data_IF_834768384407
#
_entry.id   IF_834768384407
#
_cell.length_a   1.000
_cell.length_b   1.000
_cell.length_c   1.000
_cell.angle_alpha   90.00
_cell.angle_beta   90.00
_cell.angle_gamma   90.00
#
_symmetry.space_group_name_H-M   'P 1'
#
loop_
_entity.id
_entity.type
_entity.pdbx_description
1 polymer ?
#
# COMPACT_ATOMS: atom_id res chain seq x y z
N UNK A 1 25.25 38.48 -16.16
CA UNK A 1 24.83 38.19 -14.67
C UNK A 1 23.32 39.17 -14.72
N UNK A 2 22.27 38.05 -14.78
CA UNK A 2 22.06 36.45 -14.04
C UNK A 2 21.19 35.82 -15.00
N UNK A 3 21.85 34.22 -15.04
CA UNK A 3 21.50 32.96 -15.44
C UNK A 3 19.93 32.96 -14.65
N UNK A 4 19.37 31.99 -15.79
CA UNK A 4 18.06 30.89 -14.61
C UNK A 4 16.85 31.40 -15.23
N UNK A 5 16.03 30.55 -16.03
CA UNK A 5 14.91 29.82 -15.42
C UNK A 5 15.06 28.84 -17.34
N UNK A 6 15.76 27.75 -17.63
CA UNK A 6 15.39 26.44 -17.79
C UNK A 6 13.80 25.97 -17.65
N UNK A 7 12.96 26.50 -18.07
CA UNK A 7 11.16 25.88 -18.16
C UNK A 7 11.62 24.17 -18.39
N UNK A 8 12.17 23.13 -18.26
CA UNK A 8 11.73 21.98 -18.79
C UNK A 8 10.08 21.80 -18.15
N UNK A 9 9.41 22.06 -18.84
CA UNK A 9 8.17 21.44 -18.10
C UNK A 9 7.71 19.73 -18.31
N UNK A 10 8.76 19.08 -17.54
CA UNK A 10 8.69 17.66 -17.25
C UNK A 10 7.28 17.16 -17.14
N UNK A 11 6.35 16.78 -18.31
CA UNK A 11 5.43 16.37 -18.05
C UNK A 11 5.40 15.07 -17.75
N UNK A 12 4.91 14.68 -16.41
CA UNK A 12 4.74 13.89 -15.41
C UNK A 12 3.22 13.21 -15.48
N UNK A 13 2.94 12.74 -15.80
CA UNK A 13 1.63 11.65 -16.42
C UNK A 13 1.71 10.71 -15.38
N UNK A 14 0.88 11.20 -13.99
CA UNK A 14 0.38 10.01 -12.70
C UNK A 14 -0.03 8.50 -13.19
N UNK A 15 0.43 7.41 -13.16
CA UNK A 15 -0.08 6.39 -13.71
C UNK A 15 -1.41 6.18 -12.42
N UNK A 16 -2.40 5.00 -13.69
CA UNK A 16 -3.63 4.79 -13.34
C UNK A 16 -2.62 4.19 -11.90
N UNK A 17 -3.62 4.77 -10.41
CA UNK A 17 -3.53 4.03 -8.92
C UNK A 17 -4.45 2.27 -9.19
N UNK A 18 -4.49 1.24 -9.57
CA UNK A 18 -5.07 0.11 -9.02
C UNK A 18 -5.58 -0.41 -7.91
N UNK A 19 -5.16 -0.04 -6.90
CA UNK A 19 -5.26 -0.26 -5.67
C UNK A 19 -4.93 0.78 -4.41
N UNK A 20 -6.43 1.32 -3.73
CA UNK A 20 -6.52 2.53 -2.76
C UNK A 20 -7.54 1.64 -1.86
N UNK A 21 -7.51 0.51 -1.13
CA UNK A 21 -7.86 -0.08 0.07
C UNK A 21 -7.14 -0.60 0.72
N UNK A 22 -7.65 -1.47 1.73
CA UNK A 22 -6.45 -1.71 2.46
C UNK A 22 -6.57 -3.10 2.20
N UNK A 23 -5.32 -3.94 2.66
CA UNK A 23 -5.02 -5.25 2.44
C UNK A 23 -5.15 -6.09 3.71
N UNK A 24 -5.78 -6.87 3.72
CA UNK A 24 -5.99 -7.54 5.13
C UNK A 24 -6.83 -9.36 4.78
N UNK A 25 -5.17 -10.00 5.33
CA UNK A 25 -6.05 -11.38 4.78
C UNK A 25 -5.69 -11.62 3.61
N UNK A 26 -5.17 -11.00 2.91
CA UNK A 26 -5.28 -11.62 1.08
C UNK A 26 -6.04 -10.82 0.25
N UNK A 27 -6.75 -9.98 0.95
CA UNK A 27 -7.58 -9.11 0.41
C UNK A 27 -8.01 -7.73 0.57
N UNK A 28 -8.07 -6.84 -0.55
CA UNK A 28 -8.66 -6.10 -0.41
C UNK A 28 -10.01 -5.21 0.05
N UNK A 29 -10.26 -4.79 0.91
CA UNK A 29 -11.13 -4.41 1.57
C UNK A 29 -10.82 -3.02 2.05
N UNK A 30 -12.73 -2.37 1.95
CA UNK A 30 -12.67 -0.94 2.42
C UNK A 30 -12.86 -0.86 4.02
N UNK A 31 -12.39 0.94 4.55
CA UNK A 31 -12.14 0.76 5.55
C UNK A 31 -13.81 0.23 6.24
N UNK A 32 -13.94 -0.26 7.21
CA UNK A 32 -14.83 -0.38 8.82
C UNK A 32 -15.91 0.86 8.22
N UNK A 33 -15.38 2.29 8.47
CA UNK A 33 -15.74 3.58 8.82
C UNK A 33 -16.10 3.97 7.38
N UNK A 34 -15.82 3.60 6.29
CA UNK A 34 -16.35 3.64 4.98
C UNK A 34 -15.34 5.31 4.57
N UNK A 35 -14.14 5.79 5.87
CA UNK A 35 -13.74 6.65 5.50
C UNK A 35 -11.99 6.32 4.28
N UNK A 36 -12.14 7.82 3.49
CA UNK A 36 -11.10 8.04 2.72
C UNK A 36 -10.91 9.18 2.52
N UNK A 37 -8.80 9.13 2.35
CA UNK A 37 -8.20 10.74 2.81
C UNK A 37 -7.78 10.98 1.17
N UNK A 38 -7.53 12.05 0.69
CA UNK A 38 -6.70 12.74 -0.13
C UNK A 38 -5.12 12.53 -0.25
N UNK A 39 -4.71 11.41 -0.90
CA UNK A 39 -3.49 11.62 -1.56
C UNK A 39 -2.81 12.72 -2.53
N UNK A 40 -1.86 13.71 -1.69
CA UNK A 40 -1.93 14.65 -2.61
C UNK A 40 -0.40 15.13 -3.08
N UNK A 41 -0.34 15.38 -4.29
CA UNK A 41 1.56 15.42 -5.11
C UNK A 41 2.30 16.47 -4.31
N UNK A 42 3.48 16.18 -3.75
CA UNK A 42 4.41 17.74 -3.13
C UNK A 42 4.56 18.35 -3.95
N UNK A 43 4.53 17.37 -5.08
CA UNK A 43 5.41 18.53 -6.20
C UNK A 43 4.36 20.07 -7.06
N UNK A 44 3.06 19.88 -7.11
CA UNK A 44 2.02 20.55 -7.60
C UNK A 44 0.91 20.67 -6.89
N UNK A 45 0.91 19.90 -5.81
CA UNK A 45 -0.24 20.05 -5.21
C UNK A 45 -1.35 19.53 -5.36
N UNK A 46 -1.38 18.94 -6.50
CA UNK A 46 -2.82 17.99 -7.13
C UNK A 46 -2.96 16.72 -6.44
N UNK A 47 -4.12 16.58 -6.41
CA UNK A 47 -4.64 15.15 -5.73
C UNK A 47 -4.32 13.84 -6.82
N UNK A 48 -4.01 12.75 -6.71
CA UNK A 48 -3.37 11.56 -6.71
C UNK A 48 -4.48 10.31 -6.86
N UNK A 49 -4.95 10.33 -5.92
CA UNK A 49 -5.97 9.45 -5.40
C UNK A 49 -6.79 9.57 -4.37
N UNK A 50 -7.88 9.03 -3.81
CA UNK A 50 -8.24 8.65 -2.64
C UNK A 50 -7.97 7.80 -2.22
N UNK A 51 -7.67 7.16 -0.92
CA UNK A 51 -7.15 6.03 -0.24
C UNK A 51 -7.71 5.84 1.21
N UNK A 52 -8.16 4.88 1.56
CA UNK A 52 -9.04 4.02 2.72
C UNK A 52 -8.38 4.51 4.03
N UNK A 53 -8.88 4.91 4.65
CA UNK A 53 -8.47 5.30 5.82
C UNK A 53 -8.70 4.39 6.86
N UNK A 54 -7.47 4.04 7.77
CA UNK A 54 -7.83 2.67 8.48
C UNK A 54 -7.99 3.13 10.27
N UNK A 55 -8.89 2.75 10.49
CA UNK A 55 -9.26 3.10 11.56
C UNK A 55 -8.72 2.03 12.57
N UNK A 56 -8.84 2.21 14.05
CA UNK A 56 -9.11 0.81 15.15
C UNK A 56 -9.43 -0.35 14.75
N UNK A 57 -10.87 -0.45 14.26
CA UNK A 57 -11.46 -1.35 13.86
C UNK A 57 -10.64 -2.33 12.92
N UNK A 58 -10.14 -1.39 12.09
CA UNK A 58 -9.27 -2.35 10.37
C UNK A 58 -8.02 -2.81 11.24
N UNK A 59 -7.44 -2.08 12.60
CA UNK A 59 -6.29 -2.89 12.76
C UNK A 59 -6.58 -4.08 13.70
N UNK A 60 -7.92 -4.24 14.04
CA UNK A 60 -8.32 -5.24 15.56
C UNK A 60 -8.27 -5.85 14.05
N UNK A 61 -8.87 -5.78 13.04
CA UNK A 61 -9.44 -7.09 12.25
C UNK A 61 -7.93 -7.46 11.37
N UNK A 62 -7.08 -6.47 10.96
CA UNK A 62 -5.72 -6.76 10.95
C UNK A 62 -4.48 -7.74 11.43
N UNK A 63 -5.07 -7.43 13.49
CA UNK A 63 -4.07 -8.16 13.85
C UNK A 63 -4.53 -9.64 14.07
N UNK A 64 -6.02 -9.87 14.22
CA UNK A 64 -6.88 -10.89 14.25
C UNK A 64 -6.35 -11.88 13.19
N UNK A 65 -6.51 -11.30 12.13
CA UNK A 65 -5.80 -11.94 10.92
C UNK A 65 -4.35 -12.63 10.49
N UNK A 66 -3.65 -11.75 11.15
CA UNK A 66 -2.48 -12.27 11.23
C UNK A 66 -1.60 -13.12 12.70
N UNK A 67 -2.26 -12.75 13.45
CA UNK A 67 -2.43 -13.70 14.61
C UNK A 67 -2.95 -15.11 14.00
N UNK A 68 -3.97 -15.42 13.67
CA UNK A 68 -4.85 -16.40 12.59
C UNK A 68 -3.33 -17.07 11.85
N UNK A 69 -3.01 -16.54 11.24
CA UNK A 69 -2.21 -16.75 9.95
C UNK A 69 -0.29 -17.13 10.43
N UNK A 70 -0.49 -16.84 11.97
CA UNK A 70 0.93 -17.05 12.80
C UNK A 70 0.31 -18.46 13.50
N UNK A 71 -0.78 -18.36 14.24
CA UNK A 71 -1.24 -19.96 14.97
C UNK A 71 -1.69 -20.89 13.86
N UNK A 72 -2.14 -20.78 13.30
CA UNK A 72 -3.13 -21.06 12.37
C UNK A 72 -2.80 -21.60 10.88
N UNK A 73 -1.73 -20.80 10.74
CA UNK A 73 -1.47 -20.68 8.71
C UNK A 73 0.15 -21.73 8.65
N UNK A 74 0.55 -21.57 7.52
CA UNK A 74 1.33 -22.20 7.00
C UNK A 74 2.92 -21.68 7.26
N UNK A 75 3.00 -19.99 7.24
CA UNK A 75 4.11 -19.38 7.36
C UNK A 75 5.26 -19.71 8.44
N UNK A 76 4.43 -19.93 9.86
CA UNK A 76 5.28 -20.67 10.65
C UNK A 76 6.66 -21.34 10.68
N UNK A 77 5.35 -22.39 9.97
CA UNK A 77 6.04 -24.16 9.81
C UNK A 77 6.69 -23.90 8.85
N UNK A 78 7.16 -23.24 7.74
CA UNK A 78 7.83 -23.50 6.41
C UNK A 78 9.33 -23.26 7.28
N UNK A 79 9.60 -24.28 6.48
CA UNK A 79 10.92 -24.69 6.48
C UNK A 79 11.68 -23.12 5.61
N UNK A 80 12.78 -22.39 6.00
CA UNK A 80 13.47 -21.39 6.16
C UNK A 80 13.74 -21.00 4.52
N UNK A 81 14.34 -22.32 3.94
CA UNK A 81 14.70 -22.45 2.28
C UNK A 81 12.91 -22.20 1.62
N UNK A 82 11.78 -22.27 2.03
CA UNK A 82 10.71 -22.08 1.32
C UNK A 82 10.17 -20.69 1.62
N UNK A 83 10.62 -19.89 2.91
CA UNK A 83 10.18 -19.08 2.59
C UNK A 83 11.35 -17.84 1.84
N UNK A 84 12.20 -18.19 1.82
CA UNK A 84 13.51 -17.62 1.07
C UNK A 84 12.85 -17.89 -0.49
N UNK A 85 11.90 -19.06 -0.61
CA UNK A 85 11.47 -19.38 -2.29
C UNK A 85 10.53 -18.01 -2.40
N UNK A 86 9.75 -18.07 -1.24
CA UNK A 86 8.67 -16.99 -1.46
C UNK A 86 9.29 -15.71 -1.67
N UNK A 87 10.04 -15.11 -1.05
CA UNK A 87 10.61 -13.78 -1.01
C UNK A 87 11.12 -13.77 -2.47
N UNK A 88 11.81 -14.61 -2.96
CA UNK A 88 12.67 -14.15 -4.32
C UNK A 88 11.67 -13.99 -5.40
N UNK A 89 10.81 -14.82 -5.40
CA UNK A 89 9.27 -14.97 -6.22
C UNK A 89 9.09 -13.50 -6.18
N UNK A 90 8.57 -12.97 -5.00
CA UNK A 90 8.31 -11.46 -4.78
C UNK A 90 9.51 -10.72 -5.34
N UNK A 91 10.56 -10.74 -5.48
CA UNK A 91 11.60 -9.76 -5.76
C UNK A 91 11.73 -10.14 -7.59
N UNK A 92 11.87 -10.77 -8.39
CA UNK A 92 11.52 -11.67 -9.83
C UNK A 92 10.32 -10.73 -10.36
#
# INVERSE_FOLDING_TARGET
MVQSKDNSEVNFTIPKIKFTKLFINGEFVDSISGNTFEMIDPRNEDMIARIAEGNKDDIDLAVKAACEAFDNGPWPRLAPKERRKIMLKFMD
#
